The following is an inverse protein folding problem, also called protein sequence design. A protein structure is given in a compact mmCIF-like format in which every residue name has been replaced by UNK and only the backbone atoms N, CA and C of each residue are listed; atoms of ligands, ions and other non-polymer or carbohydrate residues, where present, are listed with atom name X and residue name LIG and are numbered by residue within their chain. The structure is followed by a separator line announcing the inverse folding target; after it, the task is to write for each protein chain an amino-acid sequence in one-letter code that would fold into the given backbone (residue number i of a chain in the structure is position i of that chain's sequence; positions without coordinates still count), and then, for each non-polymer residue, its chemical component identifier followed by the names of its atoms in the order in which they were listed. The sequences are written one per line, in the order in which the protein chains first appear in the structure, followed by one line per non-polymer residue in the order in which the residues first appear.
data_IF_435240329955
#
_entry.id   IF_435240329955
#
_cell.length_a   1.000
_cell.length_b   1.000
_cell.length_c   1.000
_cell.angle_alpha   90.00
_cell.angle_beta   90.00
_cell.angle_gamma   90.00
#
_symmetry.space_group_name_H-M   'P 1'
#
loop_
_entity.id
_entity.type
_entity.pdbx_description
1 polymer ?
#
# COMPACT_ATOMS: atom_id res chain seq x y z
N UNK A 1 35.42 -3.96 -7.21
CA UNK A 1 34.11 -4.03 -6.75
C UNK A 1 33.25 -4.62 -7.24
N UNK A 2 31.84 -5.41 -6.94
CA UNK A 2 31.59 -6.24 -8.00
C UNK A 2 29.88 -5.19 -7.77
N UNK A 3 29.16 -4.89 -8.13
CA UNK A 3 27.60 -4.61 -7.80
C UNK A 3 26.43 -5.56 -7.65
N UNK A 4 25.84 -5.87 -6.61
CA UNK A 4 24.82 -6.38 -5.85
C UNK A 4 23.48 -6.06 -6.11
N UNK A 5 22.71 -6.37 -6.55
CA UNK A 5 21.01 -6.28 -6.76
C UNK A 5 20.37 -6.94 -5.31
N UNK A 6 19.49 -6.24 -4.53
CA UNK A 6 18.68 -7.41 -3.80
C UNK A 6 17.27 -6.94 -4.20
N UNK A 7 16.66 -8.56 -4.16
CA UNK A 7 15.50 -8.70 -5.12
C UNK A 7 14.74 -9.72 -3.20
N UNK A 8 13.87 -8.45 -2.79
CA UNK A 8 13.23 -9.24 -1.86
C UNK A 8 11.78 -10.31 -2.06
N UNK A 9 11.56 -11.21 -1.17
CA UNK A 9 10.78 -11.86 -1.48
C UNK A 9 9.17 -10.88 -0.76
N UNK A 10 8.25 -11.88 -0.92
CA UNK A 10 6.93 -11.47 -0.78
C UNK A 10 6.81 -10.58 0.72
N UNK A 11 5.84 -10.11 0.70
CA UNK A 11 5.71 -8.98 2.08
C UNK A 11 7.10 -8.27 2.40
N UNK A 12 7.61 -8.56 2.01
CA UNK A 12 9.56 -7.49 2.38
C UNK A 12 9.49 -6.11 1.95
N UNK A 13 8.69 -5.79 0.98
CA UNK A 13 8.87 -4.26 0.24
C UNK A 13 7.71 -3.87 0.98
N UNK A 14 7.74 -2.36 1.12
CA UNK A 14 6.86 -1.52 1.73
C UNK A 14 6.30 -0.94 0.37
N UNK A 15 4.92 -0.95 0.19
CA UNK A 15 4.01 -0.28 -0.51
C UNK A 15 3.23 1.00 0.38
N UNK A 16 3.12 1.64 -0.28
CA UNK A 16 2.07 3.01 -0.38
C UNK A 16 0.83 2.72 -1.23
N UNK A 17 -0.34 3.49 -0.73
CA UNK A 17 -1.32 3.57 -1.79
C UNK A 17 -2.42 4.79 -1.74
N UNK A 18 -2.50 5.38 -2.71
CA UNK A 18 -3.44 6.97 -2.51
C UNK A 18 -5.13 6.25 -3.30
N UNK A 19 -6.18 6.80 -2.23
CA UNK A 19 -7.54 6.69 -2.78
C UNK A 19 -7.98 7.86 -4.02
N UNK A 20 -8.72 7.55 -4.54
CA UNK A 20 -9.68 8.52 -6.01
C UNK A 20 -11.19 8.46 -5.37
N UNK A 21 -11.53 9.25 -6.06
CA UNK A 21 -13.16 9.64 -6.11
C UNK A 21 -13.95 8.38 -6.34
N UNK A 22 -13.04 7.34 -6.82
CA UNK A 22 -13.72 6.02 -7.60
C UNK A 22 -13.83 4.67 -6.50
N UNK A 23 -12.65 5.28 -5.53
CA UNK A 23 -12.69 3.94 -4.33
C UNK A 23 -14.53 4.14 -3.86
N UNK A 24 -15.36 3.36 -4.13
CA UNK A 24 -16.47 3.21 -3.93
C UNK A 24 -16.35 2.06 -2.71
N UNK A 25 -16.35 2.80 -1.33
CA UNK A 25 -16.81 1.80 -0.23
C UNK A 25 -17.20 0.54 -0.43
N UNK A 26 -16.96 -0.63 0.03
CA UNK A 26 -17.91 -2.44 0.12
C UNK A 26 -19.11 -1.48 1.68
N UNK A 27 -20.17 -1.56 1.32
CA UNK A 27 -21.54 -1.21 2.48
C UNK A 27 -20.92 -1.90 3.90
N UNK A 28 -20.14 -1.29 4.38
CA UNK A 28 -19.16 -1.63 5.58
C UNK A 28 -19.60 -0.51 6.67
N UNK A 29 -19.43 -0.66 8.06
CA UNK A 29 -19.71 0.12 8.97
C UNK A 29 -18.27 1.16 9.42
N UNK A 30 -17.34 0.53 8.70
CA UNK A 30 -16.20 1.70 8.62
C UNK A 30 -16.04 2.50 7.71
N UNK A 31 -15.29 3.85 8.08
CA UNK A 31 -14.90 4.72 6.97
C UNK A 31 -13.74 4.32 6.07
N UNK A 32 -13.76 3.71 5.39
CA UNK A 32 -12.69 2.94 4.54
C UNK A 32 -12.15 4.33 3.56
N UNK A 33 -12.85 5.15 2.92
CA UNK A 33 -12.82 6.37 2.66
C UNK A 33 -11.94 7.52 2.96
N UNK A 34 -11.98 7.51 4.11
CA UNK A 34 -11.54 8.40 5.05
C UNK A 34 -9.98 9.18 5.04
N UNK A 35 -9.33 8.09 3.79
CA UNK A 35 -8.17 9.13 3.35
C UNK A 35 -8.52 9.02 1.68
N UNK A 36 -9.53 9.25 1.03
CA UNK A 36 -9.29 10.19 -0.40
C UNK A 36 -9.45 11.24 -0.35
N UNK A 37 -8.29 11.70 -1.39
CA UNK A 37 -7.97 13.03 -1.36
C UNK A 37 -6.73 13.58 -0.41
N UNK A 38 -6.30 12.45 0.06
CA UNK A 38 -5.34 12.69 1.33
C UNK A 38 -3.92 12.53 0.85
N UNK A 39 -3.80 12.11 -0.47
CA UNK A 39 -2.82 11.88 -1.29
C UNK A 39 -2.39 9.94 -0.53
N UNK A 40 -0.67 9.69 -0.89
CA UNK A 40 -0.49 8.82 -0.90
C UNK A 40 0.23 8.44 1.06
N UNK A 41 -0.52 7.01 1.34
CA UNK A 41 -0.66 6.90 2.77
C UNK A 41 0.13 5.20 2.99
N UNK A 42 0.64 4.92 4.09
CA UNK A 42 1.67 3.65 4.61
C UNK A 42 0.30 2.38 3.73
N UNK A 43 0.16 1.49 3.10
CA UNK A 43 -0.54 0.48 3.07
C UNK A 43 0.14 -0.99 3.57
N UNK A 44 1.40 -0.99 3.16
CA UNK A 44 2.33 -1.87 3.83
C UNK A 44 3.48 -1.59 3.88
N UNK A 45 4.59 -2.23 4.89
CA UNK A 45 3.83 -2.62 6.64
C UNK A 45 3.35 -2.06 7.69
N UNK A 46 2.01 -1.58 7.33
CA UNK A 46 1.24 -0.78 8.33
C UNK A 46 0.85 -1.66 9.38
N UNK A 47 1.92 -1.92 10.71
CA UNK A 47 2.07 -3.02 11.83
C UNK A 47 0.90 -2.42 12.36
N UNK A 48 0.23 -1.47 12.76
CA UNK A 48 -1.15 -0.58 13.70
C UNK A 48 -2.33 -1.01 13.02
N UNK A 49 -2.85 -1.10 11.70
CA UNK A 49 -3.95 -0.74 11.19
C UNK A 49 -4.34 -2.31 10.48
N UNK A 50 -3.42 -3.44 11.03
CA UNK A 50 -3.94 -4.68 11.02
C UNK A 50 -4.59 -5.22 12.23
N UNK A 51 -4.34 -4.33 13.57
CA UNK A 51 -4.66 -4.56 14.51
C UNK A 51 -5.73 -3.79 15.06
N UNK A 52 -6.53 -2.78 13.99
CA UNK A 52 -7.57 -2.16 14.81
C UNK A 52 -8.73 -2.93 14.11
N UNK A 53 -9.96 -3.68 14.99
CA UNK A 53 -10.58 -4.50 14.10
C UNK A 53 -11.77 -3.14 13.16
N UNK A 54 -11.47 -1.98 13.34
CA UNK A 54 -12.36 -1.02 12.84
C UNK A 54 -11.78 -0.72 11.13
N UNK A 55 -11.05 -0.40 11.48
CA UNK A 55 -9.79 -0.31 10.11
C UNK A 55 -9.31 -1.63 8.88
N UNK A 56 -8.96 -2.90 10.04
CA UNK A 56 -8.76 -4.13 9.43
C UNK A 56 -9.43 -4.58 7.93
N UNK A 57 -11.35 -4.49 7.97
CA UNK A 57 -11.72 -4.40 6.72
C UNK A 57 -11.54 -3.72 5.13
N UNK A 58 -11.23 -2.27 5.89
CA UNK A 58 -10.59 -1.06 4.82
C UNK A 58 -9.27 -2.00 4.33
N UNK A 59 -8.44 -2.03 5.12
CA UNK A 59 -6.74 -2.44 5.26
C UNK A 59 -6.91 -3.82 3.95
N UNK A 60 -7.77 -4.83 4.73
CA UNK A 60 -8.01 -5.29 3.29
C UNK A 60 -8.83 -5.25 2.14
N UNK A 61 -9.66 -4.84 2.35
CA UNK A 61 -9.89 -4.36 0.42
C UNK A 61 -9.15 -3.28 0.07
N UNK A 62 -8.61 -2.21 0.50
CA UNK A 62 -7.36 -1.37 -0.40
C UNK A 62 -6.08 -2.61 -0.84
N UNK A 63 -5.72 -3.44 0.13
CA UNK A 63 -4.82 -4.59 -0.13
C UNK A 63 -5.44 -5.59 -1.29
N UNK A 64 -6.16 -5.79 -1.48
CA UNK A 64 -6.97 -6.92 -2.46
C UNK A 64 -6.58 -6.75 -3.94
N UNK A 65 -6.27 -7.85 -4.45
CA UNK A 65 -6.38 -7.66 -6.21
C UNK A 65 -7.69 -8.14 -6.86
N UNK A 66 -8.36 -7.66 -8.36
CA UNK A 66 -9.18 -7.95 -8.51
C UNK A 66 -9.02 -8.74 -10.07
N UNK A 67 -9.41 -9.63 -10.25
CA UNK A 67 -9.06 -10.43 -11.52
C UNK A 67 -10.16 -10.00 -12.64
N UNK A 68 -9.69 -9.47 -13.99
CA UNK A 68 -10.27 -8.86 -15.40
C UNK A 68 -10.19 -10.48 -15.83
N UNK A 69 -11.58 -10.77 -15.80
CA UNK A 69 -10.64 -12.03 -17.16
C UNK A 69 -11.00 -11.36 -18.63
N UNK A 70 -11.06 -9.91 -18.47
CA UNK A 70 -11.20 -9.95 -20.38
C UNK A 70 -9.83 -9.45 -20.78
N UNK A 71 -8.70 -9.13 -19.39
CA UNK A 71 -7.67 -8.66 -19.83
C UNK A 71 -6.78 -9.72 -19.36
N UNK A 72 -7.52 -10.74 -18.86
CA UNK A 72 -6.44 -11.97 -18.20
C UNK A 72 -5.33 -11.78 -17.04
N UNK A 73 -6.03 -10.33 -16.48
CA UNK A 73 -4.46 -9.79 -15.47
C UNK A 73 -5.70 -9.38 -14.29
N UNK A 74 -4.78 -9.49 -13.02
CA UNK A 74 -5.06 -8.35 -11.94
C UNK A 74 -5.13 -6.76 -11.81
N UNK A 75 -5.63 -6.30 -11.96
CA UNK A 75 -5.85 -5.00 -10.74
C UNK A 75 -6.42 -4.44 -9.54
N UNK A 76 -5.65 -3.26 -9.24
CA UNK A 76 -6.53 -2.78 -7.45
C UNK A 76 -7.60 -2.49 -7.89
N UNK A 77 -8.24 -2.56 -6.48
CA UNK A 77 -9.60 -2.14 -6.35
C UNK A 77 -9.99 -0.84 -7.41
N UNK A 78 -11.36 -0.86 -7.77
CA UNK A 78 -11.57 0.58 -8.71
C UNK A 78 -10.78 1.89 -7.63
N UNK A 79 -10.31 2.80 -7.99
CA UNK A 79 -10.48 4.08 -7.06
C UNK A 79 -8.76 4.30 -6.26
N UNK A 80 -7.99 2.48 -6.11
CA UNK A 80 -7.01 2.34 -5.52
C UNK A 80 -5.66 2.53 -6.24
N UNK A 81 -4.79 3.11 -6.21
CA UNK A 81 -3.75 2.92 -6.63
C UNK A 81 -2.52 2.64 -5.54
N UNK A 82 -1.16 1.79 -5.91
CA UNK A 82 -0.83 1.62 -5.36
C UNK A 82 1.02 1.73 -6.23
N UNK A 83 1.92 2.06 -4.81
CA UNK A 83 3.51 2.31 -5.52
C UNK A 83 4.55 1.36 -4.55
N UNK A 84 5.53 0.51 -5.38
CA UNK A 84 6.80 0.49 -3.99
C UNK A 84 7.48 1.37 -3.87
N UNK A 85 7.80 1.94 -2.46
CA UNK A 85 8.62 2.98 -2.06
C UNK A 85 10.05 2.31 -2.17
N UNK A 86 10.90 3.14 -2.00
CA UNK A 86 12.61 3.19 -1.78
C UNK A 86 13.00 2.45 -3.02
N UNK A 87 12.85 2.42 -3.97
CA UNK A 87 13.46 1.48 -5.20
C UNK A 87 14.36 1.88 -5.35
N UNK A 88 15.75 0.72 -5.40
CA UNK A 88 17.14 1.52 -5.57
C UNK A 88 18.09 1.32 -4.39
N UNK A 89 17.03 1.69 -3.22
CA UNK A 89 17.58 1.61 -1.73
C UNK A 89 17.34 0.38 -1.05
N UNK A 90 17.78 0.33 0.09
CA UNK A 90 17.78 -1.09 0.84
C UNK A 90 16.49 -0.42 1.73
N UNK A 91 15.72 0.49 2.36
CA UNK A 91 15.04 1.28 3.35
C UNK A 91 13.71 0.65 2.96
N UNK A 92 13.35 0.60 1.58
CA UNK A 92 11.51 -0.31 2.05
C UNK A 92 12.01 -1.63 1.92
N UNK A 93 12.89 -2.06 2.66
CA UNK A 93 12.92 -3.90 3.14
C UNK A 93 12.74 -4.07 4.45
N UNK A 94 11.98 -4.84 4.94
CA UNK A 94 11.27 -5.23 6.16
C UNK A 94 10.66 -4.14 7.42
N UNK A 95 10.09 -5.07 8.82
CA UNK A 95 9.19 -4.51 9.13
C UNK A 95 10.05 -2.90 10.35
N UNK A 96 11.49 -2.97 10.44
CA UNK A 96 11.78 -2.14 11.41
C UNK A 96 12.42 -0.92 10.50
N UNK A 97 12.70 -0.59 9.26
CA UNK A 97 12.78 0.55 8.88
C UNK A 97 12.22 1.90 9.23
N UNK A 98 13.01 2.43 10.19
CA UNK A 98 12.68 3.50 11.67
C UNK A 98 12.31 5.09 10.83
N UNK A 99 11.43 4.76 9.43
CA UNK A 99 11.36 5.85 8.53
C UNK A 99 10.33 6.69 8.72
N UNK A 100 9.97 6.19 9.86
CA UNK A 100 8.44 7.02 10.57
C UNK A 100 7.94 8.30 9.76
N UNK A 101 8.98 9.64 9.47
CA UNK A 101 8.61 10.72 9.18
C UNK A 101 9.39 11.19 8.23
N UNK A 102 9.28 10.56 6.70
CA UNK A 102 9.27 10.75 5.52
C UNK A 102 8.33 11.67 4.84
N UNK A 103 8.25 12.72 4.45
CA UNK A 103 6.78 13.11 3.23
C UNK A 103 6.42 12.21 2.98
N UNK A 104 5.34 12.20 3.10
CA UNK A 104 4.65 10.78 2.25
C UNK A 104 4.35 11.07 0.46
N UNK A 105 4.67 12.06 -0.22
CA UNK A 105 4.67 12.63 -1.30
C UNK A 105 5.98 11.82 -2.11
N UNK A 106 7.15 11.87 -1.14
CA UNK A 106 8.25 11.04 -1.69
C UNK A 106 8.45 9.64 -1.83
N UNK A 107 8.12 9.31 -3.20
CA UNK A 107 8.62 8.00 -3.31
C UNK A 107 9.88 6.97 -2.63
N UNK A 108 10.79 8.00 -2.84
CA UNK A 108 12.11 7.57 -2.02
C UNK A 108 12.43 7.51 -0.52
N UNK A 109 11.17 7.65 0.28
CA UNK A 109 10.89 7.47 1.70
C UNK A 109 11.15 6.26 1.98
#
# INVERSE_FOLDING_TARGET
LHPIVLLPGNGCSQLDAELSDEYDEPSSPARCGARKGKGWFRLWENGTTLGDPDEAPCYADQLRVVYDRRRGDYGNVAGVRTRVVSFGTTRGFGPYGNDGDGDPSDPER
#
